data_IF_053465807671
#
_entry.id   IF_053465807671
#
_cell.length_a   1.000
_cell.length_b   1.000
_cell.length_c   1.000
_cell.angle_alpha   90.00
_cell.angle_beta   90.00
_cell.angle_gamma   90.00
#
_symmetry.space_group_name_H-M   'P 1'
#
loop_
_entity.id
_entity.type
_entity.pdbx_description
1 polymer ?
#
# COMPACT_ATOMS: atom_id res chain seq x y z
N UNK A 1 -37.64 -45.43 -15.70
CA UNK A 1 -36.64 -46.51 -15.35
C UNK A 1 -35.02 -45.36 -15.25
N UNK A 2 -34.97 -44.96 -13.66
CA UNK A 2 -34.12 -44.10 -13.45
C UNK A 2 -32.67 -45.02 -13.14
N UNK A 3 -31.53 -44.24 -14.24
CA UNK A 3 -30.49 -44.91 -14.10
C UNK A 3 -29.49 -44.42 -13.02
N UNK A 4 -29.75 -45.11 -11.99
CA UNK A 4 -28.74 -44.52 -10.91
C UNK A 4 -27.64 -45.11 -10.80
N UNK A 5 -26.81 -44.56 -11.73
CA UNK A 5 -24.79 -44.86 -12.19
C UNK A 5 -24.47 -44.51 -10.34
N UNK A 6 -24.22 -45.72 -9.66
CA UNK A 6 -23.96 -45.95 -8.26
C UNK A 6 -22.05 -45.62 -8.62
N UNK A 7 -21.59 -44.46 -8.63
CA UNK A 7 -20.44 -44.32 -8.48
C UNK A 7 -19.53 -44.85 -7.30
N UNK A 8 -19.29 -46.01 -7.88
CA UNK A 8 -17.91 -46.60 -6.99
C UNK A 8 -16.97 -45.74 -6.81
N UNK A 9 -17.41 -44.88 -5.51
CA UNK A 9 -16.33 -43.73 -5.08
C UNK A 9 -15.10 -44.12 -4.56
N UNK A 10 -14.25 -45.15 -5.22
CA UNK A 10 -13.49 -45.55 -4.49
C UNK A 10 -12.27 -44.32 -3.43
N UNK A 11 -11.95 -44.75 -2.30
CA UNK A 11 -11.09 -43.59 -1.49
C UNK A 11 -10.23 -42.82 -2.08
N UNK A 12 -9.24 -43.17 -3.44
CA UNK A 12 -8.62 -42.45 -3.92
C UNK A 12 -9.38 -41.03 -5.01
N UNK A 13 -10.43 -41.52 -5.69
CA UNK A 13 -11.18 -40.53 -5.78
C UNK A 13 -11.72 -39.18 -4.88
N UNK A 14 -12.04 -39.88 -3.83
CA UNK A 14 -12.45 -38.66 -2.41
C UNK A 14 -10.86 -37.79 -2.72
N UNK A 15 -10.20 -38.52 -2.32
CA UNK A 15 -8.88 -37.62 -2.08
C UNK A 15 -8.33 -36.97 -3.04
N UNK A 16 -8.35 -37.47 -4.15
CA UNK A 16 -8.24 -35.88 -5.44
C UNK A 16 -9.01 -35.41 -5.24
N UNK A 17 -10.66 -35.92 -5.48
CA UNK A 17 -11.71 -34.51 -5.08
C UNK A 17 -11.32 -33.35 -3.79
N UNK A 18 -11.24 -33.70 -2.84
CA UNK A 18 -11.31 -32.85 -1.74
C UNK A 18 -9.46 -31.90 -2.18
N UNK A 19 -8.65 -33.24 -2.52
CA UNK A 19 -7.02 -32.25 -2.97
C UNK A 19 -7.56 -31.12 -4.00
N UNK A 20 -8.42 -31.26 -5.36
CA UNK A 20 -8.58 -30.45 -6.37
C UNK A 20 -9.33 -28.68 -5.30
N UNK A 21 -10.35 -29.56 -4.62
CA UNK A 21 -11.66 -28.55 -3.98
C UNK A 21 -10.47 -27.51 -3.08
N UNK A 22 -9.63 -27.99 -2.60
CA UNK A 22 -9.15 -27.12 -1.71
C UNK A 22 -7.65 -26.28 -2.02
N UNK A 23 -7.34 -26.77 -3.52
CA UNK A 23 -6.47 -26.24 -3.86
C UNK A 23 -7.61 -24.83 -5.18
N UNK A 24 -8.08 -25.07 -5.65
CA UNK A 24 -9.66 -24.48 -6.16
C UNK A 24 -9.66 -23.29 -5.08
N UNK A 25 -10.08 -23.59 -3.99
CA UNK A 25 -10.40 -22.70 -2.73
C UNK A 25 -9.17 -21.75 -2.17
N UNK A 26 -8.21 -22.30 -2.22
CA UNK A 26 -7.17 -21.66 -1.88
C UNK A 26 -6.67 -20.79 -3.26
N UNK A 27 -6.32 -21.10 -4.34
CA UNK A 27 -6.27 -20.14 -6.03
C UNK A 27 -7.28 -18.87 -5.21
N UNK A 28 -8.76 -19.26 -5.37
CA UNK A 28 -9.70 -18.37 -4.86
C UNK A 28 -9.64 -17.34 -4.09
N UNK A 29 -9.48 -17.73 -2.89
CA UNK A 29 -8.65 -16.52 -1.90
C UNK A 29 -7.39 -16.06 -2.53
N UNK A 30 -6.48 -16.29 -3.14
CA UNK A 30 -5.17 -15.37 -3.55
C UNK A 30 -5.55 -14.59 -4.76
N UNK A 31 -6.56 -15.11 -6.03
CA UNK A 31 -7.00 -14.64 -7.06
C UNK A 31 -8.07 -13.55 -7.04
N UNK A 32 -9.31 -13.68 -5.62
CA UNK A 32 -9.93 -12.63 -5.39
C UNK A 32 -9.78 -11.85 -3.82
N UNK A 33 -8.44 -11.60 -3.79
CA UNK A 33 -7.77 -10.55 -3.17
C UNK A 33 -8.39 -10.14 -2.09
N UNK A 34 -8.90 -11.23 -0.98
CA UNK A 34 -9.35 -10.56 -0.30
C UNK A 34 -8.73 -10.22 1.41
N UNK A 35 -7.35 -10.15 0.93
CA UNK A 35 -6.89 -9.45 1.83
C UNK A 35 -7.10 -7.80 1.29
N UNK A 36 -8.34 -7.29 1.47
CA UNK A 36 -8.65 -6.00 1.29
C UNK A 36 -8.64 -5.07 2.58
N UNK A 37 -7.66 -4.11 2.00
CA UNK A 37 -7.70 -2.64 2.33
C UNK A 37 -7.50 -2.09 3.99
N UNK A 38 -7.95 -3.66 5.04
CA UNK A 38 -7.80 -2.92 6.44
C UNK A 38 -6.20 -2.48 7.23
N UNK A 39 -5.39 -2.70 6.15
CA UNK A 39 -4.21 -2.69 6.92
C UNK A 39 -3.81 -1.32 6.95
N UNK A 40 -3.98 -0.60 5.82
CA UNK A 40 -3.74 1.29 5.65
C UNK A 40 -4.10 1.64 7.38
N UNK A 41 -4.63 1.76 7.61
CA UNK A 41 -5.06 2.20 9.26
C UNK A 41 -4.24 1.67 10.23
N UNK A 42 -3.77 0.49 10.12
CA UNK A 42 -2.95 -0.14 10.99
C UNK A 42 -1.53 0.23 11.25
N UNK A 43 -1.22 0.03 9.26
CA UNK A 43 -0.04 1.27 8.95
C UNK A 43 0.36 2.06 9.58
N UNK A 44 -0.82 3.29 9.73
CA UNK A 44 -0.66 4.43 9.74
C UNK A 44 -0.33 4.47 11.89
N UNK A 45 -0.90 3.69 12.45
CA UNK A 45 -0.78 3.93 13.53
C UNK A 45 0.77 2.82 14.05
N UNK A 46 1.71 2.13 13.84
CA UNK A 46 2.73 1.44 13.83
C UNK A 46 3.56 1.69 13.12
N UNK A 47 3.53 2.61 11.99
CA UNK A 47 4.60 2.88 10.93
C UNK A 47 3.72 3.96 9.34
N UNK A 48 3.78 5.17 10.39
CA UNK A 48 2.81 6.42 9.28
C UNK A 48 4.20 6.92 8.71
N UNK A 49 4.59 6.55 7.27
CA UNK A 49 5.03 7.92 6.91
C UNK A 49 4.08 8.59 6.38
N UNK A 50 3.88 9.85 6.45
CA UNK A 50 3.59 10.84 6.37
C UNK A 50 4.22 11.31 4.90
N UNK A 51 2.95 12.05 3.78
CA UNK A 51 3.28 12.73 2.93
C UNK A 51 2.10 13.92 2.84
N UNK A 52 2.61 15.42 3.19
CA UNK A 52 1.58 16.09 3.95
C UNK A 52 1.49 17.34 2.29
N UNK A 53 2.28 17.01 1.44
CA UNK A 53 1.99 18.03 -0.05
C UNK A 53 1.93 17.29 -0.86
N UNK A 54 2.24 15.63 -0.64
CA UNK A 54 2.30 14.41 -1.81
C UNK A 54 3.04 14.41 -2.98
N UNK A 55 4.01 14.96 -3.16
CA UNK A 55 5.04 14.92 -4.06
C UNK A 55 5.08 13.44 -3.61
N UNK A 56 5.19 12.54 -3.16
CA UNK A 56 5.89 10.84 -3.25
C UNK A 56 6.77 11.02 -2.40
N UNK A 57 7.38 11.82 -1.69
CA UNK A 57 8.58 11.67 -1.03
C UNK A 57 7.89 12.08 0.57
N UNK A 58 8.09 11.22 1.60
CA UNK A 58 8.08 10.88 2.79
C UNK A 58 8.53 12.46 3.65
N UNK A 59 7.48 13.07 4.49
CA UNK A 59 7.99 13.82 5.37
C UNK A 59 8.97 13.69 5.93
N UNK A 60 9.79 12.52 6.63
CA UNK A 60 11.17 12.30 6.86
C UNK A 60 12.16 12.32 6.28
N UNK A 61 11.95 12.05 4.87
CA UNK A 61 12.74 11.96 4.30
C UNK A 61 12.43 13.49 3.54
N UNK A 62 11.68 14.19 2.94
CA UNK A 62 11.44 15.49 2.67
C UNK A 62 11.75 16.41 3.24
N UNK A 63 12.80 17.40 2.46
CA UNK A 63 13.66 18.34 3.17
C UNK A 63 12.39 19.72 3.28
N UNK A 64 11.33 19.49 2.22
CA UNK A 64 10.43 20.49 2.18
C UNK A 64 8.89 20.26 2.41
N UNK A 65 8.69 19.52 3.75
CA UNK A 65 7.49 18.72 4.03
C UNK A 65 6.33 19.58 3.41
N UNK A 66 6.39 20.53 2.99
CA UNK A 66 5.22 21.14 3.22
C UNK A 66 4.57 22.14 1.75
N UNK A 67 5.84 21.82 0.79
CA UNK A 67 5.67 22.03 -0.40
C UNK A 67 6.48 21.31 -1.53
N UNK A 68 5.36 20.64 -3.01
CA UNK A 68 5.55 19.98 -3.59
C UNK A 68 6.85 20.36 -4.31
N UNK A 69 8.01 18.99 -4.40
CA UNK A 69 9.03 19.52 -4.88
C UNK A 69 9.12 18.38 -5.38
N UNK A 70 10.81 18.13 -6.24
CA UNK A 70 11.61 17.01 -7.25
C UNK A 70 12.40 16.36 -6.17
N UNK A 71 12.13 15.08 -6.88
CA UNK A 71 13.08 14.45 -5.82
C UNK A 71 14.41 14.33 -6.24
N UNK A 72 15.16 15.35 -7.14
CA UNK A 72 16.30 15.51 -7.63
C UNK A 72 16.74 16.14 -6.58
N UNK A 73 15.87 17.10 -5.87
CA UNK A 73 15.98 18.16 -4.85
C UNK A 73 15.91 17.49 -3.26
N UNK A 74 15.27 16.31 -3.29
CA UNK A 74 14.86 15.59 -1.43
C UNK A 74 13.50 16.38 -1.26
N UNK A 75 11.98 16.66 -2.55
CA UNK A 75 10.99 17.06 -2.04
C UNK A 75 11.30 18.81 -2.14
N UNK A 76 12.25 19.81 -2.29
CA UNK A 76 12.23 20.92 -2.61
C UNK A 76 11.90 21.04 -4.25
N UNK A 77 11.62 22.51 -4.42
CA UNK A 77 11.45 22.98 -5.88
C UNK A 77 12.46 23.41 -5.82
N UNK A 78 14.01 23.66 -5.35
CA UNK A 78 15.35 23.93 -5.96
C UNK A 78 15.99 23.75 -4.91
N UNK A 79 17.01 23.47 -5.26
CA UNK A 79 18.51 23.01 -4.17
C UNK A 79 18.45 23.69 -2.91
N UNK A 80 18.68 23.64 -2.14
CA UNK A 80 18.89 24.49 -0.66
C UNK A 80 20.11 25.40 -0.87
N UNK A 81 20.86 25.29 -1.41
CA UNK A 81 22.33 26.09 -2.14
C UNK A 81 21.58 27.30 -2.23
N UNK A 82 20.46 27.38 -3.16
CA UNK A 82 19.93 28.34 -4.00
C UNK A 82 19.05 29.00 -3.61
N UNK A 83 18.84 28.53 -2.20
CA UNK A 83 17.53 28.93 -1.48
C UNK A 83 17.92 30.06 -0.43
N UNK A 84 17.44 31.09 -0.71
CA UNK A 84 17.37 32.68 0.36
C UNK A 84 17.05 32.53 2.01
N UNK A 85 17.53 32.96 2.65
CA UNK A 85 17.63 32.75 4.00
C UNK A 85 15.89 32.29 4.67
N UNK A 86 15.52 33.19 3.67
CA UNK A 86 13.76 33.85 3.79
C UNK A 86 12.99 32.47 3.50
N UNK A 87 13.47 32.59 2.40
CA UNK A 87 12.75 30.75 1.76
C UNK A 87 12.84 30.26 2.87
N UNK A 88 14.04 29.67 2.93
CA UNK A 88 14.41 28.27 3.90
C UNK A 88 13.71 28.06 5.07
N UNK A 89 13.62 29.50 5.62
CA UNK A 89 12.73 29.73 7.21
C UNK A 89 10.64 29.05 6.43
N UNK A 90 10.23 29.14 5.76
CA UNK A 90 9.11 28.74 4.93
C UNK A 90 9.09 27.61 4.59
N UNK A 91 9.89 27.51 4.21
CA UNK A 91 9.75 25.83 3.02
C UNK A 91 10.26 24.43 4.02
N UNK A 92 11.60 24.85 4.82
CA UNK A 92 11.44 24.08 5.84
C UNK A 92 10.96 23.87 6.84
N UNK A 93 9.63 23.93 7.21
CA UNK A 93 8.81 23.86 8.11
C UNK A 93 8.48 22.92 8.43
N UNK A 94 8.62 22.12 9.64
CA UNK A 94 7.78 20.67 9.75
C UNK A 94 6.13 21.12 10.44
N UNK A 95 5.74 22.01 10.46
CA UNK A 95 4.50 22.16 10.36
C UNK A 95 4.14 22.89 9.49
N UNK A 96 3.40 22.19 8.58
CA UNK A 96 2.17 22.62 7.61
C UNK A 96 0.84 23.68 8.29
N UNK A 97 1.38 24.42 8.48
CA UNK A 97 0.28 25.69 8.48
C UNK A 97 0.38 26.00 7.60
N UNK A 98 -0.94 25.85 6.83
CA UNK A 98 -1.14 27.48 6.07
C UNK A 98 -1.29 28.35 6.45
N UNK A 99 -0.49 29.15 5.79
CA UNK A 99 -0.29 30.49 5.73
C UNK A 99 -1.55 31.28 5.40
N UNK A 100 -2.42 31.32 6.29
CA UNK A 100 -3.41 32.40 5.68
C UNK A 100 -3.25 33.57 5.18
#
# INVERSE_FOLDING_TARGET
>A
MKNKRGVELSLNVIVIAVIVLVIVVVSIMVFTGIMGDSTKKIYNIFGKMEDHDKDGIEDIMDNCPCEPGKSEYNGCQKSISDMTPDEKKIMMRSDCETKN
#
